data_IF_068547981153
#
_entry.id   IF_068547981153
#
_cell.length_a   1.000
_cell.length_b   1.000
_cell.length_c   1.000
_cell.angle_alpha   90.00
_cell.angle_beta   90.00
_cell.angle_gamma   90.00
#
_symmetry.space_group_name_H-M   'P 1'
#
loop_
_entity.id
_entity.type
_entity.pdbx_description
1 polymer ?
#
# COMPACT_ATOMS: atom_id res chain seq x y z
N UNK A 1 -11.22 38.69 -15.61
CA UNK A 1 -10.15 38.18 -14.96
C UNK A 1 -10.20 36.98 -14.54
N UNK A 2 -10.65 35.57 -15.52
CA UNK A 2 -10.74 34.29 -15.01
C UNK A 2 -9.76 33.63 -13.99
N UNK A 3 -8.94 33.95 -14.52
CA UNK A 3 -7.80 32.97 -13.71
C UNK A 3 -7.70 33.46 -11.93
N UNK A 4 -8.04 34.70 -11.96
CA UNK A 4 -7.53 34.92 -10.42
C UNK A 4 -9.01 34.76 -9.98
N UNK A 5 -9.76 34.69 -10.24
CA UNK A 5 -11.35 34.43 -9.18
C UNK A 5 -10.68 32.65 -9.29
N UNK A 6 -10.61 31.95 -9.96
CA UNK A 6 -10.40 30.32 -9.78
C UNK A 6 -9.56 30.35 -9.14
N UNK A 7 -8.70 31.01 -9.12
CA UNK A 7 -7.07 30.80 -8.00
C UNK A 7 -7.60 31.33 -6.90
N UNK A 8 -8.58 32.13 -6.23
CA UNK A 8 -9.10 32.50 -4.95
C UNK A 8 -9.96 31.28 -4.80
N UNK A 9 -10.80 31.19 -5.45
CA UNK A 9 -11.53 29.90 -4.88
C UNK A 9 -10.91 29.13 -4.62
N UNK A 10 -9.59 28.14 -5.01
CA UNK A 10 -9.08 26.99 -5.16
C UNK A 10 -7.93 27.56 -3.67
N UNK A 11 -7.99 28.60 -3.33
CA UNK A 11 -7.04 29.26 -2.26
C UNK A 11 -8.38 28.54 -1.07
N UNK A 12 -9.15 29.41 -1.05
CA UNK A 12 -10.45 29.57 -0.16
C UNK A 12 -10.57 27.89 -0.19
N UNK A 13 -10.64 26.99 -0.90
CA UNK A 13 -11.10 25.36 -0.60
C UNK A 13 -10.18 25.25 0.27
N UNK A 14 -8.55 25.14 -0.36
CA UNK A 14 -7.74 24.50 0.78
C UNK A 14 -7.42 25.12 1.66
N UNK A 15 -7.65 26.25 2.34
CA UNK A 15 -7.98 26.70 3.58
C UNK A 15 -9.26 25.94 4.33
N UNK A 16 -10.27 25.83 4.09
CA UNK A 16 -11.20 24.86 4.66
C UNK A 16 -10.49 23.54 4.74
N UNK A 17 -10.25 22.97 3.85
CA UNK A 17 -9.43 21.62 4.09
C UNK A 17 -8.60 21.56 5.36
N UNK A 18 -7.92 22.07 5.34
CA UNK A 18 -6.56 22.47 6.22
C UNK A 18 -7.48 22.54 7.62
N UNK A 19 -8.37 23.49 7.90
CA UNK A 19 -9.30 23.81 9.07
C UNK A 19 -9.99 22.60 9.28
N UNK A 20 -10.78 21.92 8.21
CA UNK A 20 -11.48 20.64 8.51
C UNK A 20 -9.91 19.22 9.49
N UNK A 21 -9.35 19.53 8.41
CA UNK A 21 -8.25 18.49 9.21
C UNK A 21 -7.70 18.82 10.45
N UNK A 22 -7.78 20.40 10.62
CA UNK A 22 -6.73 20.32 11.71
C UNK A 22 -7.30 20.15 12.93
N UNK A 23 -9.01 20.44 12.49
CA UNK A 23 -10.30 20.47 14.18
C UNK A 23 -10.96 18.97 14.51
N UNK A 24 -10.64 18.13 13.02
CA UNK A 24 -11.42 16.92 12.96
C UNK A 24 -10.30 15.61 12.89
N UNK A 25 -9.29 15.71 12.22
CA UNK A 25 -9.01 14.97 11.91
C UNK A 25 -8.02 13.87 12.22
N UNK A 26 -7.59 14.56 13.73
CA UNK A 26 -6.88 13.17 14.65
C UNK A 26 -8.10 12.61 15.37
N UNK A 27 -9.37 13.13 15.60
CA UNK A 27 -10.10 12.18 15.99
C UNK A 27 -11.21 11.14 15.13
N UNK A 28 -11.68 11.48 13.97
CA UNK A 28 -12.56 11.05 13.25
C UNK A 28 -12.33 10.28 12.30
N UNK A 29 -10.56 10.26 11.81
CA UNK A 29 -10.28 9.69 11.05
C UNK A 29 -10.63 10.16 9.56
N UNK A 30 -10.29 11.45 9.04
CA UNK A 30 -10.51 12.14 7.84
C UNK A 30 -9.78 11.43 6.95
N UNK A 31 -10.23 10.80 5.78
CA UNK A 31 -10.08 10.39 4.24
C UNK A 31 -9.92 11.80 3.61
N UNK A 32 -11.49 11.71 2.67
CA UNK A 32 -11.34 12.97 1.36
C UNK A 32 -12.06 14.05 1.77
N UNK A 33 -12.09 15.64 1.23
CA UNK A 33 -13.09 15.69 1.51
C UNK A 33 -12.85 16.90 0.19
N UNK A 34 -13.87 16.93 -0.19
CA UNK A 34 -14.82 17.52 -1.51
C UNK A 34 -15.58 18.68 -1.55
N UNK A 35 -15.78 19.52 -2.02
CA UNK A 35 -16.24 20.89 -1.69
C UNK A 35 -17.28 21.06 -3.20
N UNK A 36 -18.17 21.31 -3.51
CA UNK A 36 -19.11 20.94 -4.72
C UNK A 36 -20.01 22.81 -4.29
N UNK A 37 -19.98 23.09 -5.26
CA UNK A 37 -20.91 24.59 -5.37
C UNK A 37 -22.34 24.55 -6.36
N UNK A 38 -23.09 24.30 -5.27
CA UNK A 38 -24.49 24.30 -5.63
C UNK A 38 -25.23 25.61 -6.07
N UNK A 39 -26.39 26.11 -6.38
CA UNK A 39 -27.18 27.51 -6.86
C UNK A 39 -27.33 27.77 -5.57
N UNK A 40 -27.15 26.47 -4.19
CA UNK A 40 -28.23 27.04 -2.68
C UNK A 40 -27.18 27.56 -2.25
N UNK A 41 -25.70 26.66 -2.23
CA UNK A 41 -24.87 26.71 -1.47
C UNK A 41 -23.69 26.07 -1.70
N UNK A 42 -22.80 25.91 -0.58
CA UNK A 42 -21.36 24.97 -0.80
C UNK A 42 -22.09 23.95 0.00
N UNK A 43 -21.71 23.05 -0.65
CA UNK A 43 -21.79 21.62 -0.37
C UNK A 43 -20.84 20.91 0.23
N UNK A 44 -20.41 20.64 1.51
CA UNK A 44 -19.02 19.91 1.57
C UNK A 44 -19.01 18.18 2.10
N UNK A 45 -18.58 18.17 1.57
CA UNK A 45 -18.79 16.39 1.59
C UNK A 45 -17.68 15.67 2.66
N UNK A 46 -17.54 15.18 3.22
CA UNK A 46 -16.78 14.86 4.25
C UNK A 46 -17.10 13.26 4.27
N UNK A 47 -15.68 12.51 3.82
CA UNK A 47 -15.13 11.17 4.05
C UNK A 47 -14.96 11.12 5.64
N UNK A 48 -15.45 9.76 6.31
CA UNK A 48 -14.55 9.69 7.61
C UNK A 48 -14.54 8.18 8.20
N UNK A 49 -14.07 7.49 8.74
CA UNK A 49 -14.01 6.02 9.41
C UNK A 49 -15.26 6.18 10.59
N UNK A 50 -15.41 7.38 11.33
CA UNK A 50 -16.12 7.85 12.66
C UNK A 50 -17.18 8.77 12.24
N UNK A 51 -18.11 8.78 11.74
CA UNK A 51 -19.18 9.98 11.00
C UNK A 51 -19.81 10.61 12.72
N UNK A 52 -19.98 9.80 13.64
CA UNK A 52 -20.63 10.13 14.63
C UNK A 52 -19.66 10.72 15.33
N UNK A 53 -18.76 10.85 15.34
CA UNK A 53 -17.70 12.04 15.98
C UNK A 53 -17.64 13.34 15.35
N UNK A 54 -17.70 13.49 14.15
CA UNK A 54 -18.05 15.08 13.17
C UNK A 54 -19.26 15.51 13.77
N UNK A 55 -20.56 14.31 13.58
CA UNK A 55 -22.05 15.44 14.14
C UNK A 55 -22.05 15.68 15.62
N UNK A 56 -21.47 14.64 16.51
CA UNK A 56 -21.12 15.12 17.68
C UNK A 56 -22.31 15.42 18.94
N UNK A 57 -22.42 15.24 20.24
CA UNK A 57 -23.76 14.86 20.95
C UNK A 57 -24.36 15.68 20.62
N UNK A 58 -26.13 15.27 19.86
CA UNK A 58 -26.80 16.14 19.48
C UNK A 58 -26.81 17.07 18.45
N UNK A 59 -25.85 16.82 17.32
CA UNK A 59 -25.26 17.67 16.36
C UNK A 59 -24.61 18.97 16.96
N UNK A 60 -24.29 19.14 18.33
CA UNK A 60 -24.02 20.47 18.72
C UNK A 60 -22.61 20.59 18.14
N UNK A 61 -21.84 19.20 17.10
CA UNK A 61 -20.65 19.75 16.80
C UNK A 61 -20.58 20.02 15.25
N UNK A 62 -21.36 19.11 14.28
CA UNK A 62 -21.70 19.66 12.74
C UNK A 62 -22.46 20.95 12.64
N UNK A 63 -23.02 22.13 13.85
CA UNK A 63 -23.42 23.14 13.90
C UNK A 63 -22.46 24.31 14.35
N UNK A 64 -21.48 23.95 14.87
CA UNK A 64 -20.47 24.53 15.09
C UNK A 64 -19.39 25.00 13.82
N UNK A 65 -19.10 24.00 13.80
CA UNK A 65 -18.26 23.22 12.27
C UNK A 65 -18.97 24.66 11.07
N UNK A 66 -20.22 24.28 11.01
CA UNK A 66 -21.13 25.02 10.16
C UNK A 66 -21.07 26.38 10.27
N UNK A 67 -21.28 27.16 11.38
CA UNK A 67 -21.19 28.16 12.08
C UNK A 67 -19.58 29.00 11.76
N UNK A 68 -18.70 27.91 12.00
CA UNK A 68 -17.19 28.87 12.04
C UNK A 68 -16.83 28.75 10.78
N UNK A 69 -17.89 27.65 9.63
CA UNK A 69 -17.16 28.30 7.75
C UNK A 69 -17.80 29.29 7.63
N UNK A 70 -18.95 29.56 8.00
CA UNK A 70 -19.76 30.90 7.59
C UNK A 70 -19.09 31.92 8.21
N UNK A 71 -18.75 32.25 9.30
CA UNK A 71 -17.73 33.56 9.86
C UNK A 71 -16.44 33.46 9.29
N UNK A 72 -15.90 32.18 9.28
CA UNK A 72 -14.72 32.30 9.08
C UNK A 72 -13.91 32.49 7.27
N UNK A 73 -14.62 31.95 6.69
CA UNK A 73 -14.55 31.82 5.41
C UNK A 73 -15.72 32.23 4.31
N UNK A 74 -16.53 32.69 5.12
CA UNK A 74 -17.38 33.66 4.20
C UNK A 74 -18.15 32.85 3.08
N UNK A 75 -18.18 31.37 3.60
CA UNK A 75 -18.79 30.65 2.81
C UNK A 75 -20.36 30.73 2.74
N UNK A 76 -21.33 31.09 1.68
CA UNK A 76 -22.83 31.25 1.18
C UNK A 76 -23.28 29.72 1.29
N UNK A 77 -24.20 29.60 2.49
CA UNK A 77 -24.84 28.93 2.54
C UNK A 77 -24.23 27.41 2.82
N UNK A 78 -22.94 27.08 3.99
CA UNK A 78 -22.04 25.73 3.98
C UNK A 78 -22.97 25.30 4.25
N UNK A 79 -23.36 23.77 4.02
CA UNK A 79 -23.84 22.54 4.52
C UNK A 79 -22.76 21.19 4.32
N UNK A 80 -22.78 20.83 5.32
CA UNK A 80 -21.90 19.60 5.89
C UNK A 80 -22.26 17.99 5.77
N UNK A 81 -22.16 17.49 4.46
CA UNK A 81 -22.55 15.80 4.05
C UNK A 81 -21.96 14.98 4.86
N UNK A 82 -21.61 14.59 5.74
CA UNK A 82 -20.52 12.86 5.90
C UNK A 82 -20.97 12.04 5.65
N UNK A 83 -19.73 10.99 4.93
CA UNK A 83 -20.43 9.66 4.00
C UNK A 83 -18.67 8.90 4.70
N UNK A 84 -19.55 7.74 5.26
CA UNK A 84 -18.71 6.66 5.71
C UNK A 84 -17.62 6.18 4.92
N UNK A 85 -16.62 6.18 5.15
CA UNK A 85 -15.47 5.15 3.94
C UNK A 85 -15.74 3.74 4.26
N UNK A 86 -15.76 2.94 3.61
CA UNK A 86 -16.19 1.27 3.28
C UNK A 86 -15.01 1.02 3.43
N UNK A 87 -13.87 0.83 3.21
CA UNK A 87 -12.53 0.03 3.39
C UNK A 87 -11.78 1.25 4.00
N UNK A 88 -11.51 1.79 5.70
CA UNK A 88 -10.47 2.61 5.73
C UNK A 88 -9.27 2.26 5.86
N UNK A 89 -8.86 0.90 5.59
CA UNK A 89 -7.25 0.69 5.50
C UNK A 89 -6.91 0.78 4.19
N UNK A 90 -7.97 1.26 3.17
CA UNK A 90 -7.01 1.25 2.00
C UNK A 90 -6.59 2.54 1.38
N UNK A 91 -7.02 3.81 2.75
CA UNK A 91 -7.22 5.03 2.39
C UNK A 91 -5.48 5.36 3.16
N UNK A 92 -4.89 6.22 2.40
CA UNK A 92 -3.43 6.92 3.04
C UNK A 92 -3.32 7.38 4.05
N UNK A 93 -4.37 8.59 3.84
CA UNK A 93 -4.84 9.47 4.46
C UNK A 93 -4.80 8.89 6.07
N UNK A 94 -5.92 7.92 5.72
CA UNK A 94 -6.49 7.50 7.35
C UNK A 94 -5.54 6.87 7.86
N UNK A 95 -4.74 5.65 7.58
CA UNK A 95 -3.73 5.02 7.23
C UNK A 95 -2.49 6.17 8.08
N UNK A 96 -1.81 6.97 7.42
CA UNK A 96 -0.72 8.08 7.79
C UNK A 96 -1.34 8.63 8.95
N UNK A 97 -2.46 9.10 9.51
CA UNK A 97 -2.77 10.03 10.73
C UNK A 97 -3.14 8.88 11.72
N UNK A 98 -3.42 7.82 11.26
CA UNK A 98 -3.22 6.28 12.50
C UNK A 98 -2.04 5.94 13.23
N UNK A 99 -0.88 5.83 11.97
CA UNK A 99 0.57 5.75 12.71
C UNK A 99 1.25 6.89 13.52
N UNK A 100 0.49 8.04 13.36
CA UNK A 100 0.78 9.25 13.37
C UNK A 100 0.58 9.38 15.01
N UNK A 101 -0.81 9.46 15.04
CA UNK A 101 -1.72 8.66 16.65
C UNK A 101 -1.15 7.46 17.66
N UNK A 102 -0.60 6.61 16.46
CA UNK A 102 0.30 5.59 17.14
C UNK A 102 1.68 5.44 18.14
N UNK A 103 2.04 6.77 17.54
CA UNK A 103 3.88 7.56 17.49
C UNK A 103 3.40 8.23 18.35
N UNK A 104 2.23 9.15 18.90
CA UNK A 104 2.57 10.26 19.62
C UNK A 104 1.84 9.52 20.91
N UNK A 105 1.26 8.35 21.55
CA UNK A 105 0.31 7.52 22.08
C UNK A 105 2.20 6.31 22.82
N UNK A 106 2.30 6.08 21.48
CA UNK A 106 3.19 4.85 21.92
C UNK A 106 4.94 5.42 22.15
N UNK A 107 4.66 6.76 21.51
CA UNK A 107 6.11 6.81 21.62
C UNK A 107 7.26 6.16 20.59
N UNK A 108 8.61 6.57 20.44
CA UNK A 108 9.50 6.87 19.26
C UNK A 108 10.14 4.81 19.24
N UNK A 109 9.92 4.43 20.22
CA UNK A 109 10.54 3.62 20.50
C UNK A 109 9.77 2.06 19.90
N UNK A 110 8.67 2.04 19.63
CA UNK A 110 7.53 1.07 19.14
C UNK A 110 7.83 1.52 17.43
N UNK A 111 8.25 2.05 16.86
CA UNK A 111 8.13 2.41 15.53
C UNK A 111 7.82 1.24 14.35
N UNK A 112 8.90 0.58 14.62
CA UNK A 112 8.98 -1.10 13.93
C UNK A 112 7.59 -1.70 14.05
N UNK A 113 7.23 -2.18 15.65
CA UNK A 113 5.81 -2.31 15.58
C UNK A 113 4.62 -1.89 14.71
N UNK A 114 4.78 -0.54 15.28
CA UNK A 114 3.71 -0.14 14.57
C UNK A 114 3.66 0.17 12.71
N UNK A 115 4.64 0.34 12.19
CA UNK A 115 5.28 0.28 10.86
C UNK A 115 4.60 -1.29 10.30
N UNK A 116 5.35 -2.45 11.10
CA UNK A 116 4.93 -3.92 10.20
C UNK A 116 3.29 -3.94 10.37
N UNK A 117 2.68 -3.65 11.49
CA UNK A 117 1.31 -3.44 11.79
C UNK A 117 0.43 -2.68 11.44
N UNK A 118 0.56 -1.70 11.04
CA UNK A 118 -0.51 -0.86 9.90
C UNK A 118 0.04 -1.55 8.53
N UNK A 119 1.35 -1.83 8.01
CA UNK A 119 1.82 -2.49 6.44
C UNK A 119 0.61 -4.04 6.69
N UNK A 120 0.75 -4.54 7.73
CA UNK A 120 0.19 -5.68 7.37
C UNK A 120 -1.49 -5.76 7.76
N UNK A 121 -1.56 -4.74 8.23
CA UNK A 121 -3.29 -4.22 8.31
C UNK A 121 -3.67 -3.73 6.88
N UNK A 122 -2.94 -3.03 5.85
CA UNK A 122 -3.12 -2.42 4.31
C UNK A 122 -2.71 -3.98 3.21
N UNK A 123 -1.97 -4.53 3.70
CA UNK A 123 -1.98 -5.45 2.69
C UNK A 123 -3.20 -6.57 3.06
N UNK A 124 -3.39 -6.66 4.30
CA UNK A 124 -4.88 -7.55 4.43
C UNK A 124 -6.36 -6.83 4.13
N UNK A 125 -6.16 -5.90 3.90
CA UNK A 125 -7.02 -5.06 3.35
C UNK A 125 -7.09 -5.34 1.26
N UNK A 126 -6.37 -6.15 0.97
CA UNK A 126 -5.71 -6.62 -0.60
C UNK A 126 -5.56 -5.13 -1.61
N UNK A 127 -4.21 -4.42 -1.08
CA UNK A 127 -3.93 -3.49 -1.30
C UNK A 127 -2.58 -4.13 -2.23
N UNK A 128 -2.18 -3.58 -3.17
CA UNK A 128 -1.49 -4.29 -4.18
C UNK A 128 0.13 -4.08 -3.23
N UNK A 129 0.18 -2.92 -3.10
CA UNK A 129 1.78 -2.72 -2.05
C UNK A 129 1.42 -1.70 -1.33
N UNK A 130 2.14 -1.69 -0.84
CA UNK A 130 2.50 -0.19 0.73
C UNK A 130 3.65 0.01 1.03
N UNK A 131 4.15 1.05 0.81
CA UNK A 131 5.16 2.02 1.22
C UNK A 131 5.51 2.89 2.64
N UNK A 132 5.49 2.68 3.85
CA UNK A 132 5.59 2.96 5.10
C UNK A 132 6.85 4.14 5.25
N UNK A 133 7.29 5.51 4.89
CA UNK A 133 8.57 5.66 6.03
C UNK A 133 8.35 6.60 6.82
N UNK A 134 8.68 6.50 7.63
CA UNK A 134 9.09 6.78 9.08
C UNK A 134 10.23 7.90 9.13
N UNK A 135 10.70 9.07 9.69
CA UNK A 135 11.84 9.70 9.50
C UNK A 135 11.65 10.96 11.03
N UNK A 136 12.72 10.93 11.65
CA UNK A 136 12.99 11.78 12.32
C UNK A 136 13.32 11.11 13.34
N UNK A 137 13.46 12.55 14.47
CA UNK A 137 14.61 12.18 15.84
C UNK A 137 14.33 11.26 16.47
N UNK A 138 14.48 10.12 17.81
CA UNK A 138 13.74 9.39 18.09
C UNK A 138 13.45 8.08 17.07
N UNK A 139 13.46 7.92 16.11
CA UNK A 139 13.48 6.90 15.12
C UNK A 139 15.08 6.19 14.45
N UNK A 140 15.83 5.73 15.26
CA UNK A 140 15.95 5.16 16.68
C UNK A 140 16.73 6.32 16.65
N UNK A 141 17.38 6.49 18.48
CA UNK A 141 18.47 7.10 19.39
C UNK A 141 18.27 8.81 18.80
N UNK A 142 19.52 9.26 19.28
CA UNK A 142 19.48 10.88 19.52
C UNK A 142 19.46 11.31 18.22
N UNK A 143 19.96 10.84 16.83
CA UNK A 143 20.62 11.68 15.58
C UNK A 143 18.64 11.09 14.67
N UNK A 144 18.65 11.75 13.92
CA UNK A 144 17.52 11.74 12.90
C UNK A 144 17.77 10.61 11.75
N UNK A 145 16.87 9.46 11.63
CA UNK A 145 17.62 8.27 10.77
C UNK A 145 15.84 8.45 10.04
N UNK A 146 15.77 7.60 8.59
CA UNK A 146 14.57 7.37 8.00
C UNK A 146 14.49 6.06 8.38
N UNK A 147 13.21 5.49 8.40
CA UNK A 147 12.89 3.81 7.83
C UNK A 147 11.86 3.49 7.32
N UNK A 148 12.35 3.11 6.31
CA UNK A 148 11.59 2.33 4.98
C UNK A 148 10.39 0.73 5.19
N UNK A 149 9.70 0.89 4.91
CA UNK A 149 8.79 -0.38 5.47
C UNK A 149 7.85 -0.71 4.25
N UNK A 150 8.72 -0.96 2.95
CA UNK A 150 7.89 -1.60 1.86
C UNK A 150 7.11 -3.02 2.03
N UNK A 151 6.31 -3.29 1.23
CA UNK A 151 5.83 -4.03 1.27
C UNK A 151 4.49 -4.30 -0.34
N UNK A 152 4.50 -5.88 -0.95
CA UNK A 152 3.61 -5.74 -2.20
C UNK A 152 4.44 -5.30 -3.02
N UNK A 153 4.12 -4.81 -4.36
CA UNK A 153 4.47 -4.15 -5.61
C UNK A 153 3.81 -2.81 -5.56
N UNK A 154 4.84 -1.69 -5.45
CA UNK A 154 4.61 -0.63 -6.11
C UNK A 154 5.46 0.43 -6.77
N UNK A 155 4.74 0.97 -7.58
CA UNK A 155 5.37 1.72 -8.99
C UNK A 155 5.68 3.37 -8.28
N UNK A 156 7.05 3.63 -8.58
CA UNK A 156 7.69 4.89 -8.22
C UNK A 156 7.71 6.16 -9.12
N UNK A 157 7.53 5.51 -10.39
CA UNK A 157 7.30 6.43 -11.63
C UNK A 157 6.27 6.32 -12.61
N UNK A 158 6.27 7.83 -13.08
CA UNK A 158 5.26 7.45 -14.70
C UNK A 158 3.74 8.38 -13.96
N UNK A 159 3.10 8.16 -14.82
CA UNK A 159 1.54 8.93 -14.29
C UNK A 159 0.96 8.29 -13.34
N UNK A 160 0.95 7.22 -13.54
CA UNK A 160 0.32 6.15 -12.52
C UNK A 160 0.46 6.49 -10.98
N UNK A 161 2.01 6.52 -10.57
CA UNK A 161 2.76 6.67 -9.42
C UNK A 161 2.29 8.07 -8.73
N UNK A 162 1.81 9.30 -9.65
CA UNK A 162 0.93 10.58 -9.67
C UNK A 162 -0.65 10.82 -9.24
N UNK A 163 -1.17 9.88 -10.16
CA UNK A 163 -2.81 9.99 -9.96
C UNK A 163 -3.49 8.73 -9.41
N UNK A 164 -2.91 7.59 -9.56
CA UNK A 164 -3.33 6.24 -8.59
C UNK A 164 -2.58 5.54 -7.64
N UNK A 165 -1.43 6.08 -7.15
CA UNK A 165 -0.92 5.92 -6.04
C UNK A 165 -1.12 6.56 -5.12
N UNK A 166 -2.22 6.95 -4.02
CA UNK A 166 -1.98 7.61 -3.06
C UNK A 166 -0.42 7.85 -2.34
N UNK A 167 -0.45 9.44 -2.02
CA UNK A 167 0.83 9.49 -1.46
C UNK A 167 0.15 10.90 -0.50
N UNK A 168 0.39 10.45 0.68
CA UNK A 168 0.33 11.09 2.00
C UNK A 168 1.51 11.37 2.99
N UNK A 169 1.34 12.79 3.70
CA UNK A 169 2.18 13.07 4.63
C UNK A 169 1.96 13.48 5.82
N UNK A 170 2.11 12.88 6.77
CA UNK A 170 1.68 13.24 7.71
C UNK A 170 2.95 13.94 9.43
N UNK A 171 2.65 14.58 10.05
CA UNK A 171 3.88 14.85 11.20
C UNK A 171 3.34 14.06 12.60
N UNK A 172 3.79 13.90 13.33
CA UNK A 172 3.71 12.87 15.07
C UNK A 172 4.71 13.94 15.74
N UNK A 173 3.85 14.60 16.54
CA UNK A 173 4.61 15.13 17.75
C UNK A 173 4.77 14.38 18.87
N UNK A 174 5.73 14.58 19.01
CA UNK A 174 6.50 13.35 20.29
C UNK A 174 7.36 13.96 21.19
N UNK A 175 7.53 13.33 22.61
CA UNK A 175 8.29 14.04 23.15
C UNK A 175 9.80 14.62 22.87
N UNK A 176 9.87 13.55 22.02
CA UNK A 176 11.71 13.96 21.99
C UNK A 176 11.68 15.10 20.40
N UNK A 177 10.08 15.41 20.16
CA UNK A 177 10.57 16.21 18.76
C UNK A 177 9.18 15.67 17.60
N UNK A 178 9.52 16.40 16.28
CA UNK A 178 8.66 15.92 15.63
C UNK A 178 8.92 14.94 14.22
N UNK A 179 8.09 14.12 14.04
CA UNK A 179 8.37 12.72 13.56
C UNK A 179 7.89 12.74 12.02
N UNK A 180 7.99 12.83 11.03
CA UNK A 180 7.51 12.33 9.70
C UNK A 180 7.16 11.56 9.43
N UNK A 181 5.81 10.95 8.56
CA UNK A 181 5.18 9.77 8.53
C UNK A 181 4.82 10.24 6.74
N UNK A 182 5.68 9.24 6.19
CA UNK A 182 4.73 9.38 5.02
C UNK A 182 4.65 7.96 4.36
N UNK A 183 3.14 7.90 3.51
CA UNK A 183 2.42 5.80 3.60
C UNK A 183 2.01 6.69 1.88
N UNK A 184 2.38 5.25 1.37
CA UNK A 184 1.73 5.21 0.06
C UNK A 184 1.39 3.98 -0.01
N UNK A 185 0.09 4.26 -0.61
CA UNK A 185 -0.77 2.93 -1.25
C UNK A 185 -0.61 2.61 -2.44
N UNK A 186 -0.91 1.56 -3.26
CA UNK A 186 -1.48 1.27 -4.11
C UNK A 186 -2.61 0.33 -4.83
N UNK A 187 -3.58 0.68 -4.82
CA UNK A 187 -5.43 0.06 -4.70
C UNK A 187 -4.91 -1.35 -5.56
N UNK A 188 -5.74 -2.08 -5.48
CA UNK A 188 -6.11 -3.44 -6.50
C UNK A 188 -6.67 -2.93 -7.38
N UNK A 189 -7.31 -1.86 -7.94
CA UNK A 189 -8.32 -1.55 -9.26
C UNK A 189 -7.38 -1.02 -9.88
N UNK A 190 -6.01 -1.33 -9.72
CA UNK A 190 -5.37 -0.25 -10.50
C UNK A 190 -4.83 -1.14 -12.20
N UNK A 191 -5.18 -0.82 -13.01
CA UNK A 191 -4.52 -1.39 -14.44
C UNK A 191 -3.14 -0.93 -14.15
N UNK A 192 -2.20 -1.69 -14.49
CA UNK A 192 -1.07 -1.36 -15.01
C UNK A 192 -0.52 -1.45 -16.82
N UNK A 193 -0.59 -0.05 -17.37
CA UNK A 193 -0.07 -0.63 -18.61
C UNK A 193 0.12 -1.79 -19.37
N UNK A 194 1.75 -2.11 -18.96
CA UNK A 194 2.67 -3.10 -19.23
C UNK A 194 1.53 -4.66 -18.68
N UNK A 195 0.47 -4.53 -17.92
CA UNK A 195 -0.19 -6.03 -17.99
C UNK A 195 -1.23 -5.87 -18.79
N UNK A 196 -1.10 -6.60 -19.96
CA UNK A 196 -1.81 -7.25 -20.71
C UNK A 196 -2.29 -8.62 -20.28
N UNK A 197 -4.16 -8.43 -20.11
CA UNK A 197 -4.83 -9.14 -20.14
C UNK A 197 -5.03 -10.87 -21.43
N UNK A 198 -4.26 -11.40 -21.68
CA UNK A 198 -4.45 -12.34 -23.02
C UNK A 198 -5.74 -12.98 -22.78
N UNK A 199 -6.71 -12.78 -23.32
CA UNK A 199 -7.67 -13.85 -23.45
C UNK A 199 -7.36 -14.98 -24.42
N UNK A 200 -7.24 -16.52 -23.83
CA UNK A 200 -6.77 -17.24 -24.81
C UNK A 200 -8.10 -18.16 -25.60
N UNK A 201 -9.16 -17.90 -25.02
CA UNK A 201 -10.61 -18.80 -25.66
C UNK A 201 -11.42 -17.16 -26.16
N UNK A 202 -10.90 -16.73 -26.85
CA UNK A 202 -11.89 -16.21 -28.32
C UNK A 202 -12.01 -17.50 -29.05
N UNK A 203 -13.49 -17.99 -29.20
CA UNK A 203 -13.79 -18.60 -30.00
C UNK A 203 -13.57 -17.94 -31.46
N UNK A 204 -12.76 -18.12 -32.67
CA UNK A 204 -12.77 -17.74 -33.28
C UNK A 204 -13.96 -18.38 -34.17
N UNK A 205 -14.52 -17.81 -34.75
CA UNK A 205 -15.62 -18.29 -35.70
C UNK A 205 -15.67 -19.06 -36.51
N UNK A 206 -16.14 -20.17 -37.14
CA UNK A 206 -15.65 -21.33 -37.73
C UNK A 206 -15.52 -20.95 -39.43
N UNK A 207 -15.86 -19.77 -39.13
CA UNK A 207 -15.82 -19.36 -40.86
C UNK A 207 -14.35 -18.67 -40.89
N UNK A 208 -14.01 -17.90 -40.21
CA UNK A 208 -12.32 -17.24 -40.53
C UNK A 208 -11.10 -18.45 -40.23
N UNK A 209 -11.92 -19.37 -39.64
CA UNK A 209 -10.67 -21.01 -39.36
C UNK A 209 -10.62 -21.34 -40.65
N UNK A 210 -11.84 -21.63 -41.94
CA UNK A 210 -11.40 -22.15 -43.08
C UNK A 210 -11.21 -21.34 -43.87
N UNK A 211 -11.09 -20.23 -43.44
CA UNK A 211 -10.13 -19.29 -44.38
C UNK A 211 -8.86 -19.01 -44.45
N UNK A 212 -8.20 -19.16 -43.43
CA UNK A 212 -6.41 -19.50 -42.50
C UNK A 212 -6.62 -20.59 -43.19
N UNK A 213 -7.15 -21.95 -43.22
CA UNK A 213 -6.75 -23.02 -43.43
C UNK A 213 -6.85 -23.93 -45.21
N UNK A 214 -7.46 -22.67 -45.66
CA UNK A 214 -7.71 -22.51 -46.97
C UNK A 214 -6.60 -21.68 -47.81
N UNK A 215 -5.69 -20.58 -47.27
CA UNK A 215 -4.69 -20.10 -47.32
C UNK A 215 -3.85 -20.52 -47.04
N UNK A 216 -3.17 -21.44 -46.29
CA UNK A 216 -2.27 -22.56 -45.66
C UNK A 216 -2.03 -23.24 -46.47
N UNK A 217 -3.66 -24.10 -47.30
CA UNK A 217 -3.12 -24.83 -48.28
C UNK A 217 -3.06 -24.59 -49.77
N UNK A 218 -3.24 -22.73 -50.04
CA UNK A 218 -2.80 -22.33 -51.78
C UNK A 218 -1.11 -22.42 -50.90
N UNK A 219 -0.72 -21.57 -49.96
CA UNK A 219 0.50 -21.33 -49.65
C UNK A 219 1.59 -23.03 -50.01
N UNK A 220 1.34 -23.61 -49.40
CA UNK A 220 1.79 -25.44 -49.67
C UNK A 220 1.56 -25.72 -51.06
N UNK A 221 1.06 -25.48 -51.69
CA UNK A 221 0.70 -25.79 -53.41
C UNK A 221 1.63 -25.13 -53.87
N UNK A 222 1.66 -23.75 -53.93
CA UNK A 222 3.28 -22.90 -54.53
C UNK A 222 4.15 -23.36 -54.32
N UNK A 223 4.55 -24.43 -53.00
CA UNK A 223 5.85 -24.87 -52.80
C UNK A 223 6.28 -26.25 -53.25
N UNK A 224 5.43 -27.12 -53.92
CA UNK A 224 5.37 -28.18 -54.49
C UNK A 224 5.81 -28.52 -55.84
N UNK A 225 6.32 -27.55 -57.33
CA UNK A 225 6.57 -28.07 -58.26
C UNK A 225 7.74 -27.68 -59.14
N UNK A 226 8.69 -28.12 -57.96
CA UNK A 226 10.54 -28.02 -58.59
C UNK A 226 11.00 -29.09 -57.76
N UNK A 227 10.01 -30.17 -57.63
CA UNK A 227 10.85 -31.82 -57.25
C UNK A 227 11.24 -32.81 -58.52
N UNK A 228 10.83 -32.37 -59.95
CA UNK A 228 11.34 -33.43 -60.90
C UNK A 228 11.77 -32.99 -61.95
N UNK A 229 12.60 -32.33 -61.92
CA UNK A 229 13.78 -32.20 -63.41
C UNK A 229 15.09 -32.05 -62.47
N UNK A 230 15.84 -32.58 -61.99
CA UNK A 230 17.70 -32.87 -61.76
C UNK A 230 17.80 -34.25 -61.33
N UNK A 231 17.52 -35.55 -62.03
CA UNK A 231 18.34 -36.75 -62.31
C UNK A 231 18.74 -36.75 -63.51
N UNK A 232 20.21 -36.16 -63.67
CA UNK A 232 20.73 -36.22 -64.62
C UNK A 232 21.93 -35.28 -65.03
N UNK A 233 23.04 -35.92 -65.27
CA UNK A 233 24.37 -35.23 -64.93
C UNK A 233 25.05 -35.31 -63.41
N UNK A 234 25.80 -36.36 -63.19
CA UNK A 234 26.52 -36.26 -62.18
C UNK A 234 27.99 -35.76 -63.65
N UNK A 235 29.33 -35.36 -62.57
CA UNK A 235 30.35 -35.29 -63.20
C UNK A 235 30.50 -34.10 -63.80
N UNK A 236 31.31 -33.20 -63.19
CA UNK A 236 32.67 -32.08 -63.82
C UNK A 236 33.08 -30.90 -62.41
N UNK A 237 34.37 -31.31 -62.60
CA UNK A 237 35.31 -30.55 -61.90
C UNK A 237 35.49 -29.60 -60.59
N UNK A 238 36.87 -29.68 -59.80
CA UNK A 238 37.43 -29.09 -58.85
C UNK A 238 37.96 -27.68 -59.16
N UNK A 239 38.33 -26.63 -57.93
CA UNK A 239 39.68 -25.92 -57.63
C UNK A 239 39.11 -24.57 -58.47
N UNK A 240 38.84 -23.46 -57.33
CA UNK A 240 39.44 -22.69 -56.74
C UNK A 240 39.60 -21.77 -55.62
N UNK A 241 40.38 -21.17 -55.08
CA UNK A 241 40.53 -20.98 -53.72
C UNK A 241 39.97 -19.45 -53.51
N UNK A 242 40.06 -18.98 -52.29
CA UNK A 242 39.80 -17.68 -51.69
C UNK A 242 38.93 -17.12 -51.07
N UNK A 243 39.39 -17.13 -49.47
CA UNK A 243 38.96 -16.32 -48.26
C UNK A 243 37.97 -16.15 -47.00
N UNK A 244 38.87 -16.94 -46.14
CA UNK A 244 38.35 -17.03 -44.51
C UNK A 244 37.29 -16.12 -43.80
N UNK A 245 36.44 -16.48 -43.24
CA UNK A 245 35.38 -16.22 -42.20
C UNK A 245 36.35 -17.19 -40.64
N UNK A 246 37.08 -16.61 -39.49
CA UNK A 246 37.33 -16.90 -38.03
C UNK A 246 36.20 -17.37 -37.09
N UNK A 247 36.45 -18.35 -36.55
CA UNK A 247 35.68 -19.01 -35.69
C UNK A 247 35.10 -18.18 -34.19
N UNK A 248 33.48 -18.88 -34.41
CA UNK A 248 32.78 -18.92 -32.69
C UNK A 248 31.85 -20.02 -32.59
N UNK A 249 32.12 -21.20 -32.24
CA UNK A 249 31.17 -22.12 -31.21
C UNK A 249 29.81 -22.23 -30.93
N UNK A 250 29.38 -23.27 -30.38
CA UNK A 250 29.47 -24.58 -30.43
C UNK A 250 28.30 -25.90 -30.40
N UNK A 251 27.89 -26.24 -30.59
CA UNK A 251 26.82 -27.55 -30.55
C UNK A 251 26.54 -28.18 -28.53
N UNK A 252 25.57 -28.03 -28.33
CA UNK A 252 24.82 -29.17 -27.55
C UNK A 252 24.95 -30.61 -28.44
N UNK A 253 25.13 -31.63 -27.89
CA UNK A 253 24.76 -33.27 -27.56
C UNK A 253 24.78 -33.77 -26.51
N UNK A 254 23.25 -34.51 -26.61
CA UNK A 254 22.71 -35.09 -25.54
C UNK A 254 23.58 -35.99 -24.66
N UNK A 255 23.66 -36.21 -23.37
CA UNK A 255 23.93 -37.78 -22.69
C UNK A 255 22.41 -37.85 -22.03
N UNK A 256 22.34 -39.89 -22.01
CA UNK A 256 21.81 -40.52 -21.42
C UNK A 256 22.30 -41.06 -20.55
N UNK A 257 21.30 -40.77 -19.10
CA UNK A 257 21.30 -41.89 -18.22
C UNK A 257 21.81 -42.92 -17.92
N UNK A 258 23.09 -43.50 -17.64
CA UNK A 258 22.93 -44.55 -16.79
C UNK A 258 23.98 -44.75 -15.24
N UNK A 259 23.32 -45.50 -14.08
CA UNK A 259 23.53 -45.20 -12.70
C UNK A 259 23.50 -46.66 -12.59
N UNK A 260 24.59 -46.56 -11.55
CA UNK A 260 25.16 -47.92 -10.55
C UNK A 260 26.36 -47.20 -10.25
N UNK A 261 26.27 -46.77 -8.81
CA UNK A 261 26.70 -47.66 -7.07
C UNK A 261 28.38 -47.80 -7.38
N UNK A 262 29.05 -47.21 -6.50
CA UNK A 262 29.97 -48.33 -5.74
C UNK A 262 30.25 -46.57 -4.29
N UNK A 263 29.51 -47.88 -3.33
CA UNK A 263 30.27 -46.76 -1.65
C UNK A 263 31.63 -45.96 -1.80
N UNK A 264 31.50 -45.56 -0.30
CA UNK A 264 32.57 -45.93 0.98
C UNK A 264 32.70 -44.60 2.04
N UNK A 265 31.99 -45.40 2.92
CA UNK A 265 32.17 -44.66 4.68
C UNK A 265 32.05 -43.55 4.96
N UNK A 266 31.42 -43.01 5.98
CA UNK A 266 31.96 -41.72 7.14
C UNK A 266 31.86 -42.83 8.48
N UNK A 267 32.64 -42.60 9.04
CA UNK A 267 32.97 -43.03 10.69
C UNK A 267 32.26 -41.96 11.80
N UNK A 268 31.79 -43.04 12.71
CA UNK A 268 30.82 -41.98 13.69
C UNK A 268 32.20 -41.86 15.16
N UNK A 269 32.12 -40.99 15.77
CA UNK A 269 32.24 -41.26 17.48
C UNK A 269 31.87 -39.76 18.11
N UNK A 270 30.94 -39.67 19.03
CA UNK A 270 30.56 -39.66 19.69
C UNK A 270 31.56 -38.67 20.77
N UNK A 271 31.39 -37.97 21.50
CA UNK A 271 30.39 -37.84 22.82
C UNK A 271 29.96 -36.55 23.56
N UNK A 272 28.61 -36.75 24.52
CA UNK A 272 28.37 -35.99 25.61
C UNK A 272 28.48 -34.86 26.06
N UNK A 273 27.27 -34.01 26.08
CA UNK A 273 27.05 -33.90 28.11
C UNK A 273 25.48 -33.46 28.44
N UNK A 274 24.48 -34.10 28.94
CA UNK A 274 23.28 -33.79 29.84
C UNK A 274 22.74 -32.46 29.92
N UNK A 275 21.23 -32.81 29.60
CA UNK A 275 20.32 -33.14 30.64
C UNK A 275 20.65 -32.03 31.65
N UNK A 276 19.15 -31.48 31.84
CA UNK A 276 18.63 -31.28 33.45
C UNK A 276 17.11 -30.65 33.39
N UNK A 277 16.41 -31.24 33.84
CA UNK A 277 15.12 -31.53 34.31
C UNK A 277 14.19 -30.03 34.68
N UNK A 278 13.02 -30.03 34.22
CA UNK A 278 11.59 -30.23 35.30
C UNK A 278 9.93 -30.02 34.45
N UNK A 279 9.54 -30.56 34.53
CA UNK A 279 8.21 -30.59 34.62
C UNK A 279 7.73 -30.18 36.05
N UNK A 280 7.08 -29.23 36.31
CA UNK A 280 5.81 -28.97 37.17
C UNK A 280 4.31 -28.46 36.92
N UNK A 281 3.44 -28.81 37.07
CA UNK A 281 1.67 -27.95 36.54
C UNK A 281 1.70 -28.14 38.32
N UNK A 282 0.45 -26.83 38.02
CA UNK A 282 -0.89 -26.51 39.00
C UNK A 282 -0.12 -26.17 40.21
N UNK A 283 -0.54 -24.88 41.04
CA UNK A 283 -1.69 -24.50 41.51
C UNK A 283 -1.75 -23.14 41.83
N UNK A 284 -2.84 -22.74 41.90
CA UNK A 284 -3.66 -21.39 42.14
C UNK A 284 -3.44 -20.47 43.67
N UNK A 285 -3.67 -18.67 43.41
CA UNK A 285 -4.33 -18.24 44.41
C UNK A 285 -4.10 -16.98 44.04
N UNK A 286 -4.69 -15.83 44.00
CA UNK A 286 -6.05 -14.94 44.51
C UNK A 286 -4.85 -14.13 45.82
N UNK A 287 -4.46 -13.58 45.39
CA UNK A 287 -4.54 -12.34 46.53
C UNK A 287 -3.65 -10.84 45.25
N UNK A 288 -4.58 -9.66 44.84
CA UNK A 288 -4.54 -8.74 44.59
C UNK A 288 -6.03 -7.71 44.80
N UNK A 289 -6.84 -7.90 45.45
CA UNK A 289 -8.00 -7.16 45.67
C UNK A 289 -8.13 -7.04 47.00
N UNK A 290 -7.45 -6.19 47.45
CA UNK A 290 -7.68 -5.32 48.49
C UNK A 290 -6.66 -4.31 49.11
N UNK A 291 -6.73 -3.58 48.21
CA UNK A 291 -6.23 -1.76 48.61
C UNK A 291 -6.61 -0.60 47.84
N UNK A 292 -8.13 -0.96 47.71
CA UNK A 292 -8.56 0.03 47.25
C UNK A 292 -9.98 0.62 48.26
N UNK A 293 -9.69 0.29 49.59
CA UNK A 293 -10.44 0.68 50.37
C UNK A 293 -10.42 1.43 51.99
N UNK A 294 -9.69 2.48 51.48
CA UNK A 294 -9.43 3.26 52.94
C UNK A 294 -8.99 4.88 52.42
N UNK A 295 -8.69 5.74 51.08
CA UNK A 295 -8.86 6.95 50.78
C UNK A 295 -10.36 7.47 50.41
N UNK A 296 -11.28 7.94 51.15
CA UNK A 296 -12.82 8.09 50.79
C UNK A 296 -13.09 8.28 52.28
N UNK A 297 -12.38 8.87 53.33
CA UNK A 297 -13.51 9.43 54.30
C UNK A 297 -12.28 10.67 54.53
N UNK A 298 -12.42 11.82 54.34
CA UNK A 298 -11.89 13.11 54.94
C UNK A 298 -11.78 14.08 54.71
N UNK A 299 -12.80 14.88 53.46
CA UNK A 299 -13.03 15.97 52.62
C UNK A 299 -13.99 16.43 53.03
N UNK A 300 -14.66 16.39 53.82
CA UNK A 300 -15.97 17.38 53.98
C UNK A 300 -15.58 18.44 55.72
N UNK A 301 -15.26 19.31 55.81
CA UNK A 301 -15.48 20.47 57.27
C UNK A 301 -14.21 21.67 57.05
N UNK A 302 -14.58 22.35 56.46
CA UNK A 302 -13.42 23.51 56.57
C UNK A 302 -13.80 24.52 55.67
N UNK A 303 -14.73 25.03 55.66
CA UNK A 303 -15.15 26.52 54.90
C UNK A 303 -16.52 26.78 55.44
N UNK A 304 -16.78 27.03 57.06
CA UNK A 304 -17.28 27.40 57.88
C UNK A 304 -17.23 28.24 58.58
N UNK A 305 -15.78 29.40 58.80
CA UNK A 305 -15.06 30.13 59.62
C UNK A 305 -14.24 31.09 59.20
N UNK A 306 -14.66 31.90 58.77
CA UNK A 306 -14.10 33.57 59.89
C UNK A 306 -14.08 34.64 58.82
N UNK A 307 -15.60 35.72 60.07
CA UNK A 307 -15.24 37.18 59.65
C UNK A 307 -13.61 37.35 60.39
#
# INVERSE_FOLDING_TARGET
>A
MIEREFIKEKIKHMKVKEFLDAKIGSMAGLGSITIEKTPLGEKIIVESVRPGLIIGRGGKMIQELTATLRTKFKLENPQIEVREIERPNLSASVMAKKVASDLERFGSSRFKAIGYKTLTQIMKSGALGAEIVIGGRGVPGARAHTWRFPAGYMKKSGQIALEQVDHVKTSANLRSGTVGVQVRIMHPDIQLPDKIDIIENVQIPEDVQKEIDALEKEEQAILKPKAKKKKKSKEALADDAGIVVIEAESKKTKRKKAEKVDEVELDENETESSDEKSDLEINTNESEQKEAAKNDEGIQDSKESEQ
#
